data_IF_747440743912
#
_entry.id   IF_747440743912
#
_cell.length_a   1.000
_cell.length_b   1.000
_cell.length_c   1.000
_cell.angle_alpha   90.00
_cell.angle_beta   90.00
_cell.angle_gamma   90.00
#
_symmetry.space_group_name_H-M   'P 1'
#
loop_
_entity.id
_entity.type
_entity.pdbx_description
1 polymer ?
#
# COMPACT_ATOMS: atom_id res chain seq x y z
N UNK A 1 17.05 27.98 34.55
CA UNK A 1 16.49 28.95 35.55
C UNK A 1 15.40 29.52 34.58
N UNK A 2 14.14 29.48 34.79
CA UNK A 2 13.06 30.56 34.27
C UNK A 2 12.39 29.69 34.89
N UNK A 3 11.28 29.83 36.06
CA UNK A 3 10.03 29.03 36.74
C UNK A 3 9.38 29.85 35.91
N UNK A 4 7.76 29.29 35.44
CA UNK A 4 6.25 30.44 35.44
C UNK A 4 5.61 28.94 35.83
N UNK A 5 4.63 29.40 37.11
CA UNK A 5 3.25 28.50 37.23
C UNK A 5 2.62 29.50 37.46
N UNK A 6 1.74 29.06 37.97
CA UNK A 6 -0.18 29.59 38.17
C UNK A 6 -0.67 30.60 36.94
N UNK A 7 -2.16 30.28 36.73
CA UNK A 7 -3.27 29.75 37.93
C UNK A 7 -4.40 29.16 37.14
N UNK A 8 -4.98 28.15 37.69
CA UNK A 8 -6.34 28.09 38.55
C UNK A 8 -7.08 28.85 38.67
N UNK A 9 -8.89 27.95 38.55
CA UNK A 9 -10.05 28.42 38.58
C UNK A 9 -10.86 28.97 37.44
N UNK A 10 -11.89 28.18 37.26
CA UNK A 10 -13.14 28.63 37.18
C UNK A 10 -14.11 27.15 37.52
N UNK A 11 -14.89 27.11 38.70
CA UNK A 11 -15.79 26.72 38.70
C UNK A 11 -17.38 27.64 39.26
N UNK A 12 -18.13 26.43 38.59
CA UNK A 12 -20.12 27.24 38.83
C UNK A 12 -20.34 26.34 37.46
N UNK A 13 -21.09 25.47 37.75
CA UNK A 13 -22.70 24.91 38.07
C UNK A 13 -23.55 26.15 36.58
N UNK A 14 -24.32 25.15 35.86
CA UNK A 14 -25.81 25.72 36.50
C UNK A 14 -26.43 24.66 35.32
N UNK A 15 -27.81 24.40 35.80
CA UNK A 15 -29.34 23.41 35.42
C UNK A 15 -29.06 22.29 34.32
N UNK A 16 -29.52 21.29 34.23
CA UNK A 16 -30.97 21.00 34.92
C UNK A 16 -32.08 21.71 33.79
N UNK A 17 -32.18 20.56 32.47
CA UNK A 17 -33.75 20.75 31.36
C UNK A 17 -34.14 19.30 31.13
N UNK A 18 -34.92 18.93 32.11
CA UNK A 18 -35.79 17.95 31.44
C UNK A 18 -37.10 18.24 31.09
N UNK A 19 -36.85 17.99 29.68
CA UNK A 19 -38.25 18.47 28.60
C UNK A 19 -38.85 17.36 28.69
N UNK A 20 -39.63 16.92 29.35
CA UNK A 20 -40.96 16.18 29.15
C UNK A 20 -42.47 16.79 29.14
N UNK A 21 -42.67 16.65 27.35
CA UNK A 21 -43.74 17.14 27.25
C UNK A 21 -44.21 16.37 25.79
N UNK A 22 -45.10 15.63 25.56
CA UNK A 22 -46.49 16.11 26.40
C UNK A 22 -47.13 14.46 25.31
N UNK A 23 -48.02 13.89 26.12
CA UNK A 23 -49.23 12.81 25.77
C UNK A 23 -50.22 13.44 25.22
N UNK A 24 -51.41 12.96 24.44
CA UNK A 24 -52.18 13.79 24.03
C UNK A 24 -52.84 13.25 23.00
N UNK A 25 -53.38 12.04 22.35
CA UNK A 25 -54.94 12.14 22.41
C UNK A 25 -55.62 11.56 20.43
N UNK A 26 -55.44 10.18 20.23
CA UNK A 26 -56.27 9.79 19.27
C UNK A 26 -56.80 11.00 18.07
N UNK A 27 -55.92 10.99 16.85
CA UNK A 27 -56.30 10.83 15.63
C UNK A 27 -56.28 9.04 15.43
N UNK A 28 -57.39 8.81 14.92
CA UNK A 28 -56.99 7.62 14.30
C UNK A 28 -56.15 7.18 12.89
N UNK A 29 -55.43 6.49 13.02
CA UNK A 29 -54.37 6.07 11.95
C UNK A 29 -55.20 6.20 10.89
N UNK A 30 -55.33 7.84 10.05
CA UNK A 30 -55.40 7.72 8.87
C UNK A 30 -54.30 6.43 8.54
N UNK A 31 -54.65 5.40 7.66
CA UNK A 31 -54.39 4.36 6.83
C UNK A 31 -53.68 5.33 6.08
N UNK A 32 -52.37 4.97 6.12
CA UNK A 32 -51.23 5.49 4.38
C UNK A 32 -51.49 4.15 4.26
N UNK A 33 -52.04 3.51 3.54
CA UNK A 33 -51.97 2.43 2.58
C UNK A 33 -51.24 2.89 1.40
N UNK A 34 -49.93 2.70 1.95
CA UNK A 34 -48.77 2.87 0.71
C UNK A 34 -49.63 1.87 -0.15
N UNK A 35 -50.27 2.10 -1.27
CA UNK A 35 -50.78 1.49 -2.24
C UNK A 35 -49.33 1.36 -3.02
N UNK A 36 -48.41 0.36 -2.87
CA UNK A 36 -47.28 0.02 -3.57
C UNK A 36 -48.19 -0.65 -4.91
N UNK A 37 -48.30 -0.03 -5.58
CA UNK A 37 -49.09 -0.25 -7.65
C UNK A 37 -48.34 -1.56 -7.83
N UNK A 38 -48.86 -2.68 -6.96
CA UNK A 38 -48.31 -4.04 -7.47
C UNK A 38 -48.71 -4.98 -8.85
N UNK A 39 -49.03 -3.69 -9.75
CA UNK A 39 -49.26 -4.15 -11.13
C UNK A 39 -48.13 -3.13 -12.15
N UNK A 40 -47.06 -2.71 -11.70
CA UNK A 40 -46.32 -2.65 -12.59
C UNK A 40 -44.98 -4.00 -12.43
N UNK A 41 -44.39 -4.56 -13.23
CA UNK A 41 -43.27 -5.34 -12.86
C UNK A 41 -42.33 -4.39 -12.59
N UNK A 42 -41.82 -4.07 -10.83
CA UNK A 42 -40.85 -3.75 -10.19
C UNK A 42 -40.11 -4.10 -11.49
N UNK A 43 -39.77 -3.70 -12.66
CA UNK A 43 -38.17 -3.93 -13.02
C UNK A 43 -37.17 -3.38 -12.13
N UNK A 44 -36.50 -4.48 -11.20
CA UNK A 44 -35.39 -4.74 -10.62
C UNK A 44 -34.36 -3.60 -11.44
N UNK A 45 -34.41 -2.35 -11.94
CA UNK A 45 -33.02 -1.94 -12.01
C UNK A 45 -31.88 -2.47 -11.60
N UNK A 46 -31.42 -3.50 -12.41
CA UNK A 46 -30.29 -4.42 -11.74
C UNK A 46 -29.33 -3.42 -10.93
N UNK A 47 -29.37 -3.46 -9.93
CA UNK A 47 -27.88 -2.80 -9.56
C UNK A 47 -27.08 -2.59 -10.17
N UNK A 48 -26.09 -1.25 -10.04
CA UNK A 48 -25.37 -1.16 -11.11
C UNK A 48 -23.75 -2.03 -10.12
N UNK A 49 -23.24 -2.52 -11.26
CA UNK A 49 -22.19 -3.64 -10.96
C UNK A 49 -21.02 -3.38 -11.85
N UNK A 50 -20.22 -2.83 -10.84
CA UNK A 50 -18.63 -1.88 -11.35
C UNK A 50 -18.24 -3.25 -11.78
N UNK A 51 -18.31 -4.20 -11.06
CA UNK A 51 -17.02 -4.87 -11.87
C UNK A 51 -17.28 -6.13 -13.20
N UNK A 52 -18.93 -5.70 -13.52
CA UNK A 52 -19.72 -6.92 -14.91
C UNK A 52 -20.11 -5.50 -15.70
N UNK A 53 -20.11 -4.45 -15.43
CA UNK A 53 -20.27 -2.79 -15.85
C UNK A 53 -21.71 -3.20 -16.50
N UNK A 54 -23.03 -3.55 -15.62
CA UNK A 54 -24.17 -4.35 -15.94
C UNK A 54 -24.99 -3.38 -14.71
N UNK A 55 -25.97 -2.99 -15.57
CA UNK A 55 -27.25 -2.22 -14.45
C UNK A 55 -27.80 -0.91 -14.86
N UNK A 56 -26.85 -0.35 -15.82
CA UNK A 56 -26.94 0.95 -16.53
C UNK A 56 -27.84 1.00 -17.75
N UNK A 57 -28.49 1.84 -18.06
CA UNK A 57 -28.93 1.81 -19.67
C UNK A 57 -27.55 2.46 -20.28
N UNK A 58 -28.47 1.99 -22.25
CA UNK A 58 -27.59 1.86 -23.00
C UNK A 58 -26.84 3.66 -23.41
N UNK A 59 -25.18 3.76 -23.42
CA UNK A 59 -24.53 4.36 -23.50
C UNK A 59 -24.19 5.35 -22.26
N UNK A 60 -24.61 4.22 -20.71
CA UNK A 60 -23.96 4.35 -19.72
C UNK A 60 -22.74 3.03 -19.05
N UNK A 61 -22.38 3.71 -17.93
CA UNK A 61 -21.36 2.90 -17.40
C UNK A 61 -21.64 2.86 -16.22
N UNK A 62 -21.44 2.03 -15.17
CA UNK A 62 -21.03 1.60 -14.22
C UNK A 62 -19.96 2.50 -13.36
N UNK A 63 -19.84 3.60 -12.90
CA UNK A 63 -18.43 3.78 -12.19
C UNK A 63 -18.91 4.70 -10.66
N UNK A 64 -17.64 4.82 -9.98
CA UNK A 64 -17.91 5.78 -9.34
C UNK A 64 -18.18 7.06 -9.22
N UNK A 65 -19.01 7.56 -8.60
CA UNK A 65 -19.56 9.22 -8.85
C UNK A 65 -18.66 10.05 -7.62
N UNK A 66 -18.40 10.54 -7.59
CA UNK A 66 -18.05 11.75 -6.73
C UNK A 66 -18.94 12.66 -6.52
N UNK A 67 -19.56 12.52 -5.41
CA UNK A 67 -21.11 13.26 -4.93
C UNK A 67 -20.00 14.60 -4.42
N UNK A 68 -19.16 14.40 -3.56
CA UNK A 68 -18.55 15.72 -2.85
C UNK A 68 -17.06 15.13 -3.18
N UNK A 69 -15.89 16.42 -2.60
CA UNK A 69 -14.68 16.21 -2.38
C UNK A 69 -14.13 14.74 -1.29
N UNK A 70 -15.69 14.33 -0.51
CA UNK A 70 -14.93 13.66 0.09
C UNK A 70 -15.88 12.03 0.60
N UNK A 71 -17.03 12.32 -0.57
CA UNK A 71 -18.30 11.26 -0.66
C UNK A 71 -18.24 11.13 -1.87
N UNK A 72 -18.08 9.92 -2.59
CA UNK A 72 -18.82 9.14 -3.94
C UNK A 72 -19.72 7.86 -3.32
N UNK A 73 -20.47 7.49 -4.70
CA UNK A 73 -21.55 6.99 -4.77
C UNK A 73 -21.14 5.84 -6.32
N UNK A 74 -21.68 4.01 -5.84
CA UNK A 74 -21.86 3.84 -6.78
C UNK A 74 -22.98 3.96 -7.61
N UNK A 75 -22.99 4.46 -9.38
CA UNK A 75 -23.78 5.00 -10.01
C UNK A 75 -23.94 4.70 -11.29
N UNK A 76 -24.67 4.96 -12.17
CA UNK A 76 -24.56 5.05 -13.79
C UNK A 76 -24.74 6.36 -14.08
N UNK A 77 -23.26 6.32 -15.35
CA UNK A 77 -22.66 7.58 -15.92
C UNK A 77 -22.68 7.36 -17.39
N UNK A 78 -22.70 8.41 -18.12
CA UNK A 78 -22.31 8.37 -19.42
C UNK A 78 -20.98 7.69 -19.68
N UNK A 79 -21.14 6.39 -20.33
CA UNK A 79 -19.99 6.04 -20.52
C UNK A 79 -18.75 6.66 -21.75
N UNK A 80 -17.98 6.60 -21.21
CA UNK A 80 -16.51 7.45 -21.63
C UNK A 80 -16.11 6.81 -23.29
N UNK A 81 -15.03 7.81 -23.59
CA UNK A 81 -14.12 7.05 -24.74
C UNK A 81 -12.92 6.94 -24.32
N UNK A 82 -12.36 7.15 -23.77
CA UNK A 82 -10.94 6.93 -22.85
C UNK A 82 -10.95 5.47 -22.55
N UNK A 83 -9.60 4.48 -23.43
CA UNK A 83 -9.48 2.94 -23.27
C UNK A 83 -8.41 3.18 -21.71
N UNK A 84 -8.24 1.77 -21.03
CA UNK A 84 -7.98 1.81 -20.27
C UNK A 84 -6.10 2.16 -20.77
N UNK A 85 -5.41 2.75 -19.61
CA UNK A 85 -4.05 3.20 -20.17
C UNK A 85 -4.14 4.35 -20.49
N UNK A 86 -5.33 4.81 -21.39
CA UNK A 86 -4.91 6.31 -21.52
C UNK A 86 -5.45 7.45 -20.39
N UNK A 87 -4.89 8.59 -20.93
CA UNK A 87 -5.17 10.11 -20.04
C UNK A 87 -6.68 10.48 -19.85
N UNK A 88 -7.08 10.30 -18.68
CA UNK A 88 -8.20 10.66 -18.75
C UNK A 88 -8.70 12.01 -17.59
N UNK A 89 -9.95 12.49 -17.22
CA UNK A 89 -10.35 13.69 -16.36
C UNK A 89 -11.67 12.97 -15.74
N UNK A 90 -11.46 13.17 -14.44
CA UNK A 90 -13.04 13.25 -13.69
C UNK A 90 -13.50 15.14 -13.89
N UNK A 91 -14.69 14.86 -13.74
CA UNK A 91 -15.75 16.07 -13.79
C UNK A 91 -15.83 16.56 -12.28
N UNK A 92 -16.10 17.86 -11.75
CA UNK A 92 -16.50 18.33 -10.88
C UNK A 92 -17.31 17.40 -9.88
N UNK A 93 -17.19 17.19 -8.50
CA UNK A 93 -17.73 16.74 -8.07
C UNK A 93 -19.48 17.38 -7.73
N UNK A 94 -20.16 16.15 -7.88
CA UNK A 94 -21.73 16.18 -7.99
C UNK A 94 -22.00 15.23 -8.47
N UNK A 95 -23.58 14.53 -7.87
CA UNK A 95 -24.07 13.56 -8.54
C UNK A 95 -24.50 13.45 -10.35
N UNK A 96 -24.17 14.33 -11.24
CA UNK A 96 -24.50 14.28 -12.42
C UNK A 96 -23.49 15.16 -13.13
N UNK A 97 -22.09 15.16 -12.43
CA UNK A 97 -21.16 15.56 -13.27
C UNK A 97 -19.45 15.15 -12.13
N UNK A 98 -19.68 14.57 -11.20
CA UNK A 98 -18.70 13.81 -10.71
C UNK A 98 -18.30 12.53 -11.32
N UNK A 99 -17.99 11.87 -12.63
CA UNK A 99 -17.96 10.77 -12.95
C UNK A 99 -16.48 11.28 -14.28
N UNK A 100 -16.02 10.06 -14.61
CA UNK A 100 -14.52 10.25 -15.20
C UNK A 100 -15.33 9.99 -16.98
N UNK A 101 -14.15 10.26 -17.70
CA UNK A 101 -14.78 10.09 -19.04
C UNK A 101 -13.78 8.68 -19.53
N UNK A 102 -13.41 7.75 -19.30
CA UNK A 102 -12.94 6.26 -18.97
C UNK A 102 -13.92 5.47 -19.63
N UNK A 103 -14.02 4.55 -20.60
CA UNK A 103 -14.73 3.67 -21.00
C UNK A 103 -15.40 2.65 -19.58
N UNK A 104 -16.59 1.98 -19.96
CA UNK A 104 -17.19 1.28 -18.72
C UNK A 104 -16.07 0.13 -18.22
N UNK A 105 -16.26 -0.10 -17.21
CA UNK A 105 -15.40 -0.81 -16.79
C UNK A 105 -13.96 -1.04 -15.85
N UNK A 106 -13.81 0.53 -15.91
CA UNK A 106 -12.71 1.34 -15.56
C UNK A 106 -12.84 2.49 -15.08
N UNK A 107 -12.14 3.22 -14.49
CA UNK A 107 -12.39 4.28 -13.56
C UNK A 107 -10.90 5.36 -13.82
N UNK A 108 -10.61 6.46 -13.76
CA UNK A 108 -9.90 7.45 -13.96
C UNK A 108 -9.63 7.82 -12.27
N UNK A 109 -7.99 6.91 -12.06
CA UNK A 109 -7.30 7.53 -10.88
C UNK A 109 -5.80 7.56 -11.26
N UNK A 110 -5.40 8.80 -11.13
CA UNK A 110 -4.28 9.80 -11.23
C UNK A 110 -4.06 10.51 -12.37
N UNK A 111 -5.21 10.42 -13.12
CA UNK A 111 -5.69 10.70 -14.50
C UNK A 111 -4.85 9.57 -15.68
N UNK A 112 -5.27 8.62 -15.04
CA UNK A 112 -5.09 7.09 -15.96
C UNK A 112 -6.61 6.45 -16.13
N UNK A 113 -6.94 5.92 -17.34
CA UNK A 113 -8.28 5.02 -17.43
C UNK A 113 -7.60 3.79 -17.02
N UNK A 114 -7.92 2.81 -15.88
CA UNK A 114 -7.85 1.34 -14.76
C UNK A 114 -9.49 0.87 -14.53
N UNK A 115 -8.33 -0.44 -14.99
CA UNK A 115 -9.44 -1.17 -15.05
C UNK A 115 -10.18 -1.60 -13.73
N UNK A 116 -11.68 -1.41 -13.37
CA UNK A 116 -11.86 -1.99 -11.54
C UNK A 116 -11.48 -3.44 -11.77
N UNK A 117 -11.15 -3.82 -10.78
CA UNK A 117 -11.10 -5.30 -10.23
C UNK A 117 -12.18 -5.64 -9.16
N UNK A 118 -11.89 -6.92 -8.85
CA UNK A 118 -12.24 -7.46 -7.64
C UNK A 118 -10.69 -8.26 -7.10
N UNK A 119 -10.57 -7.98 -5.38
CA UNK A 119 -8.64 -8.26 -4.98
C UNK A 119 -9.30 -10.22 -5.02
N UNK A 120 -10.85 -10.45 -4.51
CA UNK A 120 -10.61 -11.88 -4.06
C UNK A 120 -11.64 -13.04 -5.23
N UNK A 121 -11.05 -13.38 -6.17
CA UNK A 121 -9.70 -13.06 -6.55
C UNK A 121 -9.34 -12.30 -7.23
N UNK A 122 -7.99 -11.75 -7.22
CA UNK A 122 -7.57 -10.53 -7.95
C UNK A 122 -8.08 -10.74 -9.45
N UNK A 123 -8.71 -9.89 -9.72
CA UNK A 123 -9.25 -9.78 -11.67
C UNK A 123 -8.29 -9.58 -12.37
N UNK A 124 -6.78 -8.48 -12.08
CA UNK A 124 -6.07 -8.14 -13.06
C UNK A 124 -4.88 -9.41 -14.24
N UNK A 125 -4.43 -8.77 -14.54
CA UNK A 125 -4.00 -9.21 -15.52
C UNK A 125 -2.40 -9.43 -14.68
N UNK A 126 -1.65 -10.87 -14.71
CA UNK A 126 -0.96 -10.93 -13.35
C UNK A 126 0.23 -10.29 -13.66
N UNK A 127 0.54 -10.51 -15.08
CA UNK A 127 1.90 -9.77 -15.80
C UNK A 127 1.79 -8.25 -15.86
N UNK A 128 0.97 -7.43 -15.70
CA UNK A 128 1.35 -6.44 -16.53
C UNK A 128 0.37 -5.13 -14.95
N UNK A 129 -0.31 -6.20 -14.03
CA UNK A 129 -0.87 -5.37 -12.37
C UNK A 129 -1.73 -6.07 -11.87
N UNK A 130 -1.63 -5.43 -10.76
CA UNK A 130 -2.48 -6.15 -9.46
C UNK A 130 -3.55 -5.49 -9.02
N UNK A 131 -4.26 -5.61 -8.51
CA UNK A 131 -5.75 -5.18 -7.88
C UNK A 131 -5.23 -4.61 -6.75
N UNK A 132 -5.58 -3.31 -6.28
CA UNK A 132 -5.56 -2.05 -5.71
C UNK A 132 -6.71 -1.49 -4.91
N UNK A 133 -6.94 -1.85 -3.53
CA UNK A 133 -7.89 -0.77 -3.12
C UNK A 133 -7.48 0.29 -2.72
N UNK A 134 -7.91 1.47 -2.71
CA UNK A 134 -7.85 3.37 -2.48
C UNK A 134 -9.42 3.33 -1.24
N UNK A 135 -8.63 4.07 0.25
CA UNK A 135 -9.72 4.10 0.93
C UNK A 135 -10.54 5.21 0.17
N UNK A 136 -12.05 4.77 0.89
CA UNK A 136 -12.83 5.82 0.21
C UNK A 136 -13.82 5.43 -1.22
N UNK A 137 -12.65 4.88 -2.24
CA UNK A 137 -12.65 4.56 -3.56
C UNK A 137 -14.12 3.07 -2.93
N UNK A 138 -15.15 3.12 -4.21
CA UNK A 138 -15.76 1.74 -4.32
C UNK A 138 -16.86 1.63 -2.86
N UNK A 139 -16.71 2.55 -1.75
CA UNK A 139 -17.27 2.01 -0.42
C UNK A 139 -18.78 1.96 -0.75
N UNK A 140 -19.25 0.81 0.17
CA UNK A 140 -20.72 0.05 -0.32
C UNK A 140 -20.80 -0.99 -1.11
N UNK A 141 -19.47 -1.36 -2.13
CA UNK A 141 -19.73 -2.41 -2.79
C UNK A 141 -20.24 -3.90 -2.07
N UNK A 142 -20.32 -4.85 -3.06
CA UNK A 142 -20.92 -5.61 -2.12
C UNK A 142 -19.61 -7.10 -2.30
N UNK A 143 -18.03 -6.25 -2.52
CA UNK A 143 -16.94 -7.11 -2.78
C UNK A 143 -16.27 -5.95 -2.50
N UNK A 144 -14.96 -6.73 -1.98
CA UNK A 144 -13.79 -5.65 -2.52
C UNK A 144 -13.09 -5.56 -3.53
N UNK A 145 -13.26 -4.57 -3.94
CA UNK A 145 -12.79 -3.89 -5.63
C UNK A 145 -11.75 -2.76 -5.19
N UNK A 146 -10.95 -3.14 -6.21
CA UNK A 146 -10.20 -2.01 -6.60
C UNK A 146 -9.68 -1.29 -8.01
N UNK A 147 -8.74 -0.97 -8.49
CA UNK A 147 -8.23 -1.02 -9.96
C UNK A 147 -6.54 -1.66 -9.96
N UNK A 148 -6.82 -1.66 -11.48
CA UNK A 148 -5.91 -2.81 -11.77
C UNK A 148 -4.45 -1.71 -12.29
N UNK A 149 -3.67 -1.29 -10.98
CA UNK A 149 -2.61 -0.95 -10.66
C UNK A 149 -1.27 -1.63 -11.46
N UNK A 150 -0.74 -0.81 -12.48
CA UNK A 150 0.13 -1.23 -13.36
C UNK A 150 1.67 -1.84 -12.52
N UNK A 151 2.42 -2.90 -12.63
CA UNK A 151 3.19 -3.44 -11.75
C UNK A 151 4.62 -2.64 -12.52
N UNK A 152 5.36 -2.56 -11.42
CA UNK A 152 6.62 -1.23 -11.20
C UNK A 152 7.90 -2.28 -10.53
N UNK A 153 9.21 -1.52 -11.33
CA UNK A 153 9.88 -1.82 -10.24
C UNK A 153 11.14 -0.65 -9.60
N UNK A 154 10.59 -0.72 -8.43
CA UNK A 154 10.70 0.23 -7.63
C UNK A 154 11.93 0.62 -7.12
N UNK A 155 13.07 -0.48 -7.17
CA UNK A 155 14.69 0.21 -7.63
C UNK A 155 14.37 1.39 -8.44
N UNK A 156 14.13 0.87 -9.75
CA UNK A 156 14.13 2.23 -10.83
C UNK A 156 13.35 3.13 -10.96
N UNK A 157 11.92 2.84 -10.21
CA UNK A 157 10.53 3.71 -10.78
C UNK A 157 10.43 3.68 -11.91
N UNK A 158 10.55 1.94 -12.39
CA UNK A 158 10.00 2.01 -13.72
C UNK A 158 8.92 1.37 -13.91
N UNK A 159 7.91 1.28 -14.76
CA UNK A 159 6.51 0.67 -15.12
C UNK A 159 6.99 -0.70 -16.14
N UNK A 160 6.62 -2.01 -15.72
CA UNK A 160 7.32 -3.35 -16.22
C UNK A 160 7.08 -3.96 -17.02
N UNK A 161 5.80 -3.10 -17.97
CA UNK A 161 5.44 -3.38 -19.04
C UNK A 161 5.65 -2.83 -20.06
N UNK A 162 6.53 -1.76 -20.09
CA UNK A 162 6.96 -0.54 -21.24
C UNK A 162 8.44 0.26 -20.69
N UNK A 163 8.63 -0.16 -19.16
CA UNK A 163 9.62 0.65 -19.03
C UNK A 163 9.72 2.19 -18.81
N UNK A 164 8.19 2.53 -18.91
CA UNK A 164 8.07 4.11 -18.29
C UNK A 164 8.56 4.38 -17.43
N UNK A 165 9.31 5.47 -17.38
CA UNK A 165 10.37 6.65 -16.24
C UNK A 165 8.78 7.17 -15.07
N UNK A 166 9.56 6.41 -13.89
CA UNK A 166 8.44 7.54 -12.77
C UNK A 166 6.68 6.60 -13.01
N UNK A 167 6.73 5.73 -13.37
CA UNK A 167 5.73 4.75 -13.56
C UNK A 167 4.59 5.60 -14.93
N UNK A 168 5.21 6.36 -15.28
CA UNK A 168 4.47 7.12 -16.77
C UNK A 168 4.18 8.16 -16.13
N UNK A 169 3.89 9.39 -16.72
CA UNK A 169 3.02 10.38 -16.52
C UNK A 169 1.14 10.32 -16.91
N UNK A 170 0.54 10.73 -15.47
CA UNK A 170 -0.73 10.59 -15.50
C UNK A 170 -1.37 12.01 -16.34
N UNK A 171 -2.92 11.76 -16.75
CA UNK A 171 -3.49 13.30 -17.52
C UNK A 171 -2.87 14.14 -16.66
N UNK A 172 -2.67 15.25 -17.24
CA UNK A 172 -2.66 16.75 -17.16
C UNK A 172 -0.45 16.61 -15.90
N UNK A 173 -0.35 15.38 -16.15
CA UNK A 173 1.33 16.09 -15.42
C UNK A 173 1.36 15.47 -13.84
N UNK A 174 0.00 14.62 -13.76
CA UNK A 174 -0.04 14.03 -12.36
C UNK A 174 1.22 13.23 -12.24
N UNK A 175 2.16 13.28 -11.32
CA UNK A 175 3.07 12.09 -11.05
C UNK A 175 2.82 10.98 -11.08
N UNK A 176 3.19 10.14 -10.90
CA UNK A 176 3.28 8.60 -10.04
C UNK A 176 4.15 8.54 -9.81
N UNK A 177 4.69 7.14 -9.20
CA UNK A 177 5.16 6.61 -8.38
C UNK A 177 4.76 5.20 -8.36
N UNK A 178 6.70 4.75 -7.91
CA UNK A 178 6.23 2.88 -7.88
C UNK A 178 6.30 2.49 -6.52
N UNK A 179 5.32 1.99 -5.86
CA UNK A 179 4.80 1.87 -4.17
C UNK A 179 4.41 0.87 -4.19
N UNK A 180 5.09 0.16 -2.81
CA UNK A 180 4.36 -1.52 -2.94
C UNK A 180 4.79 -1.82 -1.16
N UNK A 181 4.54 -2.85 -0.77
CA UNK A 181 4.71 -3.34 0.49
C UNK A 181 4.85 -4.69 0.78
N UNK A 182 6.18 -5.10 1.25
CA UNK A 182 6.17 -6.77 1.56
C UNK A 182 5.68 -6.57 2.62
N UNK A 183 4.26 -7.41 2.44
CA UNK A 183 3.55 -7.69 3.17
C UNK A 183 3.30 -9.62 3.32
N UNK A 184 3.53 -10.41 4.31
CA UNK A 184 3.58 -11.46 4.63
C UNK A 184 2.06 -12.03 4.50
N UNK A 185 1.47 -11.47 3.96
CA UNK A 185 0.33 -12.63 3.47
C UNK A 185 0.53 -14.09 2.86
N UNK A 186 0.27 -15.03 3.86
CA UNK A 186 0.20 -16.57 2.96
C UNK A 186 -0.63 -16.93 2.31
N UNK A 187 -1.39 -16.27 1.69
CA UNK A 187 -2.42 -16.67 0.53
C UNK A 187 -1.53 -15.81 -0.53
N UNK A 188 -0.71 -15.15 -0.74
CA UNK A 188 0.17 -14.58 -1.88
C UNK A 188 1.46 -13.88 -1.56
N UNK A 189 2.36 -14.94 -2.11
CA UNK A 189 3.88 -14.45 -1.32
C UNK A 189 4.39 -13.18 -2.35
N UNK A 190 3.59 -12.86 -3.60
CA UNK A 190 3.76 -12.05 -4.72
C UNK A 190 3.83 -10.47 -3.85
N UNK A 191 5.11 -10.09 -3.64
CA UNK A 191 5.37 -8.59 -3.33
C UNK A 191 4.82 -7.45 -4.52
N UNK A 192 3.80 -7.39 -4.96
CA UNK A 192 3.21 -6.46 -6.35
C UNK A 192 3.61 -4.80 -5.94
N UNK A 193 4.63 -4.56 -6.28
CA UNK A 193 4.98 -3.02 -6.59
C UNK A 193 4.24 -2.74 -7.81
N UNK A 194 3.25 -1.61 -7.09
CA UNK A 194 2.01 -0.90 -8.28
C UNK A 194 2.70 0.38 -8.33
N UNK A 195 2.41 0.73 -9.75
CA UNK A 195 2.04 2.48 -10.01
C UNK A 195 1.29 2.89 -9.44
N UNK A 196 1.52 3.86 -8.69
CA UNK A 196 0.11 5.15 -8.18
C UNK A 196 0.04 6.05 -8.23
N UNK A 197 -0.63 6.84 -8.13
CA UNK A 197 -0.72 7.89 -7.80
C UNK A 197 0.20 8.63 -6.87
N UNK A 198 0.97 9.66 -7.31
CA UNK A 198 1.61 10.22 -6.12
C UNK A 198 0.88 10.95 -5.16
N UNK A 199 0.74 11.13 -4.02
CA UNK A 199 -0.25 12.27 -3.52
C UNK A 199 0.45 12.97 -2.72
N UNK A 200 1.61 13.55 -2.57
CA UNK A 200 2.43 14.30 -2.08
C UNK A 200 2.43 15.43 -2.76
N UNK A 201 1.74 16.49 -2.54
CA UNK A 201 1.85 18.04 -3.13
C UNK A 201 3.18 18.90 -2.79
N UNK A 202 3.28 17.84 -1.58
CA UNK A 202 5.06 18.68 -1.16
C UNK A 202 5.74 17.18 -0.75
N UNK A 203 7.21 17.73 -1.28
CA UNK A 203 8.46 16.83 -1.25
C UNK A 203 8.44 16.43 0.15
N UNK A 204 7.68 15.51 0.76
CA UNK A 204 7.48 15.42 2.13
C UNK A 204 8.57 13.81 1.99
N UNK A 205 9.68 13.56 1.49
CA UNK A 205 10.72 13.10 2.13
C UNK A 205 11.03 11.65 3.01
N UNK A 206 10.65 12.26 4.06
CA UNK A 206 10.69 12.08 5.42
C UNK A 206 9.63 11.99 6.74
N UNK A 207 8.54 12.26 6.48
CA UNK A 207 7.22 12.23 7.13
C UNK A 207 5.64 11.54 6.58
N UNK A 208 5.66 10.49 7.43
CA UNK A 208 4.51 9.40 6.57
C UNK A 208 3.07 10.69 6.72
N UNK A 209 2.32 10.64 6.21
CA UNK A 209 0.57 11.08 6.05
C UNK A 209 0.17 10.21 7.18
N UNK A 210 -1.10 10.76 8.09
CA UNK A 210 -1.37 9.72 9.01
C UNK A 210 -1.59 8.11 8.16
N UNK A 211 -1.25 7.36 9.00
CA UNK A 211 -2.21 6.01 9.15
C UNK A 211 -3.42 6.44 8.92
N UNK A 212 -3.87 4.55 8.00
CA UNK A 212 -5.35 4.29 8.03
C UNK A 212 -5.98 4.46 9.18
N UNK A 213 -7.15 3.84 9.36
CA UNK A 213 -8.10 4.17 10.75
C UNK A 213 -7.25 3.14 11.44
N UNK A 214 -6.94 1.57 10.49
CA UNK A 214 -6.59 0.62 11.09
C UNK A 214 -5.38 0.79 11.80
N UNK A 215 -4.69 1.81 11.16
CA UNK A 215 -3.38 1.88 11.96
C UNK A 215 -2.04 1.95 10.71
N UNK A 216 -2.12 1.62 9.43
CA UNK A 216 -1.44 1.06 8.87
C UNK A 216 -1.11 1.97 7.74
N UNK A 217 0.15 2.09 7.54
CA UNK A 217 1.22 3.13 6.64
C UNK A 217 0.40 3.26 5.28
N UNK A 218 -0.30 4.17 4.52
CA UNK A 218 -0.61 4.43 2.83
C UNK A 218 0.41 3.65 2.58
N UNK A 219 0.30 2.69 1.23
CA UNK A 219 1.62 2.56 0.30
C UNK A 219 2.29 3.36 -0.36
N UNK A 220 1.54 4.78 -0.39
CA UNK A 220 2.12 5.99 -0.79
C UNK A 220 2.48 7.10 0.35
N UNK A 221 2.31 6.56 1.58
CA UNK A 221 2.77 7.35 2.33
C UNK A 221 4.33 8.23 2.55
N UNK A 222 5.12 7.71 1.55
CA UNK A 222 6.41 8.26 1.10
C UNK A 222 6.23 8.79 -0.23
N UNK A 223 7.44 9.25 -0.60
CA UNK A 223 7.47 9.88 -1.70
C UNK A 223 7.96 8.66 -2.64
N UNK A 224 7.54 9.04 -3.59
CA UNK A 224 7.73 8.17 -4.81
C UNK A 224 9.74 7.57 -4.92
N UNK A 225 9.86 6.26 -5.18
CA UNK A 225 11.58 5.91 -4.60
C UNK A 225 11.91 5.69 -3.46
N UNK A 226 10.54 5.30 -2.49
CA UNK A 226 10.96 5.16 -1.37
C UNK A 226 10.08 4.00 -0.69
N UNK A 227 10.30 3.30 0.17
CA UNK A 227 9.57 2.34 1.21
C UNK A 227 9.05 2.77 2.58
N UNK A 228 8.06 3.04 2.94
CA UNK A 228 7.30 3.48 4.16
C UNK A 228 7.96 1.63 5.09
N UNK A 229 8.55 1.99 6.20
CA UNK A 229 8.89 1.28 7.15
C UNK A 229 8.43 1.87 8.47
N UNK A 230 8.05 0.71 9.17
CA UNK A 230 7.43 0.78 10.65
C UNK A 230 8.33 0.27 11.70
N UNK A 231 9.02 1.12 12.02
CA UNK A 231 10.32 0.77 12.41
C UNK A 231 10.13 0.68 14.08
N UNK A 232 9.08 -0.06 14.42
CA UNK A 232 8.65 -0.68 15.61
C UNK A 232 6.98 -1.36 15.65
N UNK A 233 6.28 -2.38 15.51
CA UNK A 233 5.41 -3.07 15.84
C UNK A 233 4.58 -3.10 16.64
N UNK A 234 5.37 -3.13 18.25
CA UNK A 234 5.26 -3.18 19.27
C UNK A 234 4.19 -2.70 20.42
N UNK A 235 3.20 -2.01 19.56
CA UNK A 235 2.19 -1.60 19.95
C UNK A 235 2.01 -0.12 20.94
N UNK A 236 3.37 0.84 20.28
CA UNK A 236 3.95 2.31 20.39
C UNK A 236 3.76 2.69 18.95
N UNK A 237 2.37 3.13 19.33
CA UNK A 237 1.02 4.45 18.11
C UNK A 237 2.24 5.57 18.01
N UNK A 238 3.23 5.84 18.86
CA UNK A 238 4.18 6.73 19.05
C UNK A 238 4.91 7.09 17.94
N UNK A 239 5.47 5.68 17.42
CA UNK A 239 6.40 5.72 16.31
C UNK A 239 6.24 6.62 15.17
N UNK A 240 7.36 7.13 14.57
CA UNK A 240 6.84 7.72 13.07
C UNK A 240 7.45 6.41 11.89
N UNK A 241 6.62 6.09 11.03
CA UNK A 241 7.22 5.42 10.03
C UNK A 241 8.11 6.27 9.38
N UNK A 242 8.98 5.79 8.75
CA UNK A 242 10.32 6.38 8.39
C UNK A 242 10.62 5.59 6.73
N UNK A 243 10.82 6.40 5.73
CA UNK A 243 11.14 6.54 4.36
C UNK A 243 12.56 5.82 4.09
N UNK A 244 12.89 4.80 3.60
CA UNK A 244 13.39 3.81 3.19
C UNK A 244 13.66 4.41 1.56
N UNK A 245 14.54 4.69 1.05
CA UNK A 245 15.01 5.08 -0.44
C UNK A 245 15.13 3.79 -0.81
N UNK A 246 14.50 3.15 -1.89
CA UNK A 246 14.92 2.09 -2.62
C UNK A 246 16.41 2.08 -3.30
N UNK A 247 16.86 1.25 -3.57
CA UNK A 247 18.07 1.11 -4.20
C UNK A 247 18.01 0.06 -5.31
N UNK A 248 19.14 -0.37 -6.04
CA UNK A 248 19.59 -1.50 -6.98
C UNK A 248 20.81 -2.10 -6.26
N UNK A 249 20.35 -3.51 -5.51
CA UNK A 249 21.59 -3.73 -4.49
C UNK A 249 22.41 -4.80 -5.44
N UNK A 250 23.19 -4.98 -4.86
CA UNK A 250 24.18 -5.73 -5.26
C UNK A 250 25.19 -6.65 -4.25
N UNK A 251 25.85 -7.74 -4.64
CA UNK A 251 26.11 -8.74 -3.96
C UNK A 251 27.47 -7.82 -2.88
N UNK A 252 27.51 -8.10 -1.29
CA UNK A 252 28.37 -7.51 -0.63
C UNK A 252 28.72 -8.54 0.72
N UNK A 253 30.03 -8.64 0.76
CA UNK A 253 30.51 -9.17 1.95
C UNK A 253 31.60 -8.62 2.54
N UNK A 254 32.42 -9.82 3.74
CA UNK A 254 33.57 -9.07 3.74
C UNK A 254 34.95 -9.68 2.64
N UNK A 255 35.66 -8.76 2.68
CA UNK A 255 36.35 -9.10 1.08
C UNK A 255 35.93 -8.47 -0.09
N UNK A 256 34.72 -8.26 -0.51
CA UNK A 256 33.92 -7.74 -0.96
C UNK A 256 33.20 -6.53 -0.87
N UNK A 257 33.42 -5.07 -1.12
CA UNK A 257 32.37 -3.79 -0.43
C UNK A 257 32.49 -2.87 -1.61
N UNK A 258 32.54 -3.44 -3.10
CA UNK A 258 32.38 -2.20 -3.73
C UNK A 258 30.99 -1.97 -3.79
N UNK A 259 29.82 -3.09 -3.77
CA UNK A 259 28.83 -2.77 -3.76
C UNK A 259 27.69 -2.16 -2.44
N UNK A 260 28.62 -2.38 -1.58
CA UNK A 260 27.94 -2.00 -0.23
C UNK A 260 27.00 -0.89 -0.14
N UNK A 261 26.90 0.21 -0.69
CA UNK A 261 26.14 1.18 -0.56
C UNK A 261 24.97 1.24 -2.29
N UNK A 262 24.98 -0.40 -2.71
CA UNK A 262 23.94 -0.51 -3.91
C UNK A 262 25.08 -0.85 -5.09
N UNK A 263 24.97 -1.28 -6.25
CA UNK A 263 25.59 -2.08 -7.24
C UNK A 263 25.92 -0.59 -8.00
N UNK A 264 27.18 -0.86 -8.27
CA UNK A 264 28.25 0.46 -8.84
C UNK A 264 27.51 0.44 -10.03
N UNK A 265 27.39 1.80 -10.47
CA UNK A 265 26.92 2.06 -11.83
C UNK A 265 25.61 1.93 -12.66
N UNK A 266 24.91 1.49 -11.42
CA UNK A 266 23.13 1.45 -11.76
C UNK A 266 22.65 3.15 -11.49
N UNK A 267 23.15 4.40 -11.10
CA UNK A 267 22.31 5.16 -10.76
C UNK A 267 21.29 5.24 -9.55
N UNK A 268 21.55 4.02 -8.96
CA UNK A 268 20.42 3.95 -8.00
C UNK A 268 20.61 3.31 -6.90
N UNK A 269 22.56 4.11 -5.99
CA UNK A 269 23.19 3.29 -5.21
C UNK A 269 22.42 4.90 -4.14
N UNK A 270 22.24 4.26 -2.47
CA UNK A 270 22.03 5.46 -1.54
C UNK A 270 22.84 6.31 -1.39
N UNK A 271 23.91 6.67 -2.06
CA UNK A 271 24.67 7.55 -2.53
C UNK A 271 23.69 8.70 -3.68
N UNK A 272 23.16 8.03 -4.54
CA UNK A 272 22.33 8.42 -5.48
C UNK A 272 20.73 9.10 -5.41
N UNK A 273 20.45 8.83 -4.04
CA UNK A 273 19.08 8.42 -3.57
C UNK A 273 19.43 9.27 -2.32
N UNK A 274 20.25 10.43 -2.15
CA UNK A 274 20.90 11.27 -1.25
C UNK A 274 21.36 10.72 0.33
N UNK A 275 21.41 9.89 0.38
CA UNK A 275 22.05 9.28 1.82
C UNK A 275 23.45 9.90 2.28
N UNK A 276 23.29 10.36 2.97
CA UNK A 276 24.37 11.19 3.73
C UNK A 276 25.15 10.92 4.97
N UNK A 277 24.84 9.80 5.29
CA UNK A 277 24.82 9.01 6.42
C UNK A 277 25.56 8.21 6.22
N UNK A 278 27.09 7.97 7.11
CA UNK A 278 28.22 7.28 6.99
C UNK A 278 27.16 5.73 7.63
N UNK A 279 27.73 4.94 6.72
CA UNK A 279 27.15 3.31 7.39
C UNK A 279 25.63 2.46 6.51
N UNK A 280 25.29 3.98 6.09
CA UNK A 280 24.29 3.53 5.04
C UNK A 280 24.38 2.23 4.14
N UNK A 281 23.93 1.32 3.60
CA UNK A 281 24.02 0.26 2.97
C UNK A 281 22.61 -0.14 1.87
N UNK A 282 23.06 -0.67 0.75
CA UNK A 282 21.72 -0.98 0.12
C UNK A 282 21.44 -2.55 0.36
N UNK A 283 20.76 -2.55 1.30
CA UNK A 283 19.89 -3.90 1.44
C UNK A 283 19.22 -4.63 -0.12
N UNK A 284 19.43 -6.15 -0.34
CA UNK A 284 18.16 -6.94 -1.34
C UNK A 284 16.81 -6.79 0.40
N UNK A 285 15.53 -6.74 -0.63
CA UNK A 285 14.32 -6.35 0.38
C UNK A 285 13.78 -7.96 0.77
N UNK A 286 14.94 -8.98 0.75
CA UNK A 286 14.07 -10.57 1.35
C UNK A 286 14.65 -10.43 2.21
N UNK A 287 15.44 -9.10 2.90
CA UNK A 287 15.48 -9.25 4.27
C UNK A 287 14.12 -9.27 5.23
N UNK A 288 13.34 -8.19 4.88
CA UNK A 288 11.83 -7.80 5.09
C UNK A 288 10.98 -9.14 4.95
N UNK A 289 11.25 -10.10 4.22
CA UNK A 289 10.76 -11.36 3.89
C UNK A 289 10.65 -12.87 4.77
N UNK A 290 9.45 -13.08 5.17
CA UNK A 290 9.34 -14.58 5.93
C UNK A 290 9.67 -15.91 5.02
N UNK A 291 9.54 -15.48 3.57
CA UNK A 291 9.33 -16.60 2.54
C UNK A 291 10.33 -15.64 1.30
N UNK A 292 11.34 -15.47 1.01
CA UNK A 292 11.84 -14.57 0.11
C UNK A 292 11.63 -14.88 -1.01
N UNK A 293 11.46 -14.29 -2.13
CA UNK A 293 11.36 -14.36 -3.86
C UNK A 293 12.81 -13.95 -4.74
N UNK A 294 13.13 -14.49 -5.31
CA UNK A 294 13.80 -14.26 -6.40
C UNK A 294 13.35 -12.84 -7.01
N UNK A 295 12.22 -12.61 -7.43
CA UNK A 295 11.90 -11.57 -7.82
C UNK A 295 12.09 -10.36 -6.70
N UNK A 296 12.91 -10.24 -5.51
CA UNK A 296 13.06 -9.48 -4.82
C UNK A 296 14.84 -9.21 -4.99
N UNK A 297 15.45 -9.60 -5.84
CA UNK A 297 17.09 -9.44 -6.42
C UNK A 297 17.10 -8.21 -6.94
N UNK A 298 16.00 -7.91 -7.43
CA UNK A 298 16.12 -6.68 -8.53
C UNK A 298 16.36 -5.32 -7.10
N UNK A 299 15.47 -5.38 -6.25
CA UNK A 299 15.35 -4.17 -5.33
C UNK A 299 15.90 -4.31 -4.22
N UNK A 300 16.28 -3.20 -3.51
CA UNK A 300 17.16 -2.82 -2.31
C UNK A 300 16.32 -2.01 -1.24
N UNK A 301 16.91 -1.75 -0.35
CA UNK A 301 16.56 -0.56 0.34
C UNK A 301 17.81 0.12 1.51
N UNK A 302 18.02 1.40 1.20
CA UNK A 302 19.09 2.01 2.10
C UNK A 302 18.78 2.27 3.47
N UNK A 303 19.48 1.11 3.99
CA UNK A 303 19.82 1.10 5.39
C UNK A 303 20.86 1.97 6.33
N UNK A 304 20.64 2.33 7.17
CA UNK A 304 21.51 3.23 8.13
C UNK A 304 21.87 2.01 9.24
N UNK A 305 22.98 1.22 9.16
CA UNK A 305 23.69 -0.25 9.66
C UNK A 305 23.81 0.86 11.27
N UNK A 306 23.29 0.21 11.86
CA UNK A 306 23.04 0.12 13.84
C UNK A 306 21.83 1.02 14.00
N UNK A 307 21.21 1.51 13.28
CA UNK A 307 19.74 2.29 13.80
C UNK A 307 18.67 1.26 13.93
N UNK A 308 19.28 0.24 13.28
CA UNK A 308 18.12 -0.66 13.64
C UNK A 308 18.56 -2.45 14.02
N UNK A 309 17.35 -2.66 14.75
CA UNK A 309 17.59 -3.63 16.06
C UNK A 309 17.36 -5.32 15.09
N UNK A 310 17.35 -5.86 15.44
CA UNK A 310 17.06 -7.35 14.81
C UNK A 310 16.76 -8.20 15.93
N UNK A 311 15.35 -8.32 16.13
CA UNK A 311 14.66 -9.27 16.99
C UNK A 311 14.31 -10.85 16.47
N UNK A 312 15.35 -11.67 16.24
CA UNK A 312 15.02 -12.84 15.78
C UNK A 312 14.55 -14.11 16.22
N UNK A 313 13.96 -13.73 17.78
CA UNK A 313 12.73 -14.26 18.26
C UNK A 313 12.08 -14.02 19.09
N UNK A 314 11.71 -12.30 18.50
CA UNK A 314 10.40 -12.14 18.96
C UNK A 314 9.75 -12.26 21.23
N UNK A 315 11.72 -12.23 21.39
CA UNK A 315 11.21 -12.61 23.23
C UNK A 315 11.68 -11.98 23.62
N UNK A 316 11.20 -11.39 25.04
CA UNK A 316 11.73 -10.07 26.43
C UNK A 316 12.89 -10.19 26.78
N UNK A 317 13.66 -11.00 26.35
CA UNK A 317 14.75 -12.03 27.61
C UNK A 317 16.61 -11.58 26.53
N UNK A 318 15.99 -11.78 25.30
CA UNK A 318 17.07 -12.07 24.59
C UNK A 318 17.24 -10.35 24.02
N UNK A 319 18.15 -9.43 24.07
CA UNK A 319 18.61 -8.02 23.53
C UNK A 319 18.67 -8.08 22.18
N UNK A 320 17.85 -7.24 21.47
CA UNK A 320 18.07 -6.98 20.44
C UNK A 320 19.38 -6.81 19.65
N UNK A 321 20.03 -7.58 18.62
CA UNK A 321 20.99 -7.57 18.04
C UNK A 321 20.69 -6.42 17.28
N UNK A 322 22.05 -5.00 16.78
CA UNK A 322 22.12 -4.44 15.90
C UNK A 322 22.36 -5.57 14.74
N UNK A 323 21.96 -4.65 13.07
CA UNK A 323 21.68 -5.11 12.17
C UNK A 323 23.73 -5.40 11.46
N UNK A 324 24.46 -6.24 10.99
CA UNK A 324 25.63 -5.91 10.77
C UNK A 324 25.91 -5.86 9.48
N UNK A 325 26.79 -4.68 9.74
CA UNK A 325 27.07 -4.62 7.99
C UNK A 325 27.80 -5.57 6.85
N UNK A 326 27.06 -5.66 5.85
CA UNK A 326 27.43 -6.69 4.88
C UNK A 326 29.16 -6.46 4.64
N UNK A 327 29.87 -5.37 5.05
CA UNK A 327 31.41 -5.11 4.63
C UNK A 327 32.03 -6.37 6.03
N UNK A 328 31.01 -6.78 6.69
CA UNK A 328 32.08 -7.72 8.02
C UNK A 328 31.22 -8.88 7.68
N UNK A 329 30.57 -9.71 7.19
CA UNK A 329 29.89 -10.68 7.13
C UNK A 329 30.55 -11.51 6.02
N UNK A 330 30.57 -12.50 6.12
CA UNK A 330 31.58 -14.17 5.89
C UNK A 330 30.84 -13.91 4.18
N UNK A 331 31.25 -14.59 3.48
CA UNK A 331 30.51 -14.56 2.19
C UNK A 331 29.47 -16.07 2.77
N UNK A 332 28.05 -15.67 2.50
CA UNK A 332 27.41 -17.00 2.85
C UNK A 332 27.75 -17.68 1.59
N UNK A 333 27.31 -19.50 1.47
CA UNK A 333 27.19 -20.06 0.42
C UNK A 333 26.35 -20.79 0.75
N UNK A 334 25.65 -21.60 -0.79
CA UNK A 334 24.23 -22.56 -0.12
C UNK A 334 24.19 -23.61 0.74
N UNK A 335 24.83 -23.69 1.33
CA UNK A 335 25.21 -24.64 2.31
C UNK A 335 25.04 -23.90 4.24
N UNK A 336 25.60 -22.80 3.96
CA UNK A 336 25.58 -22.00 5.43
C UNK A 336 25.22 -20.51 5.06
N UNK A 337 23.76 -20.40 5.11
CA UNK A 337 22.88 -19.44 4.43
C UNK A 337 23.40 -18.03 5.73
N UNK A 338 23.62 -18.27 7.03
CA UNK A 338 23.85 -18.06 8.19
C UNK A 338 24.77 -16.44 7.92
N UNK A 339 25.47 -16.25 6.57
CA UNK A 339 26.51 -15.12 6.45
C UNK A 339 25.79 -14.27 5.85
N UNK A 340 26.02 -13.33 4.44
CA UNK A 340 25.56 -12.20 4.15
C UNK A 340 24.11 -12.49 3.71
N UNK A 341 23.80 -13.72 3.28
CA UNK A 341 22.72 -13.56 2.72
C UNK A 341 21.77 -13.71 3.77
N UNK A 342 21.01 -14.05 4.65
CA UNK A 342 20.46 -14.08 5.81
C UNK A 342 20.31 -12.30 6.01
N UNK A 343 20.89 -11.39 5.90
CA UNK A 343 21.12 -10.06 6.24
C UNK A 343 21.02 -9.80 4.96
N UNK A 344 20.66 -9.93 4.06
CA UNK A 344 20.28 -9.29 2.70
C UNK A 344 21.21 -8.28 2.05
N UNK A 345 22.47 -8.95 2.06
CA UNK A 345 23.64 -8.67 1.39
C UNK A 345 23.78 -9.69 -0.02
N UNK A 346 23.52 -10.91 -0.06
CA UNK A 346 23.64 -11.47 -1.24
C UNK A 346 22.04 -11.46 -1.92
N UNK A 347 21.68 -11.71 -3.00
CA UNK A 347 20.46 -12.06 -4.29
C UNK A 347 20.59 -13.44 -3.45
N UNK A 348 18.62 -13.71 -3.33
CA UNK A 348 18.16 -14.76 -2.71
C UNK A 348 18.23 -15.65 -4.19
N UNK A 349 19.20 -17.12 -3.80
CA UNK A 349 19.64 -17.91 -4.63
C UNK A 349 18.01 -18.39 -5.79
N UNK A 350 18.42 -18.90 -6.98
CA UNK A 350 16.77 -19.72 -7.23
C UNK A 350 16.46 -20.96 -7.45
N UNK A 351 17.74 -21.28 -6.74
CA UNK A 351 18.02 -23.16 -7.25
C UNK A 351 17.17 -24.02 -6.10
N UNK A 352 17.21 -23.13 -4.26
CA UNK A 352 15.82 -23.50 -3.60
C UNK A 352 14.62 -24.09 -3.67
N UNK A 353 14.27 -23.80 -4.78
CA UNK A 353 12.88 -23.81 -5.25
C UNK A 353 12.60 -25.38 -5.83
N UNK A 354 13.62 -26.43 -5.70
CA UNK A 354 13.89 -27.57 -5.82
C UNK A 354 13.59 -28.18 -4.66
N UNK A 355 13.19 -29.85 -4.77
CA UNK A 355 12.88 -30.32 -3.42
C UNK A 355 13.51 -30.54 -2.52
N UNK A 356 14.97 -30.77 -2.56
CA UNK A 356 16.03 -30.36 -1.46
C UNK A 356 15.70 -29.25 -0.98
N UNK A 357 15.53 -27.72 -1.57
CA UNK A 357 15.37 -26.48 -1.39
C UNK A 357 14.59 -26.44 0.31
N UNK A 358 13.31 -27.22 0.08
CA UNK A 358 12.05 -27.32 0.70
C UNK A 358 12.92 -27.18 2.46
N UNK A 359 14.00 -28.23 2.66
CA UNK A 359 14.21 -28.56 4.03
C UNK A 359 15.03 -26.81 4.82
N UNK A 360 16.13 -26.65 3.34
CA UNK A 360 16.69 -25.23 3.99
C UNK A 360 15.58 -24.23 4.17
N UNK A 361 15.05 -24.42 3.22
CA UNK A 361 13.58 -22.87 2.77
C UNK A 361 12.95 -23.30 4.23
N UNK A 362 12.56 -24.73 4.60
CA UNK A 362 12.25 -24.53 5.75
C UNK A 362 12.76 -24.07 7.13
N UNK A 363 14.33 -24.34 6.87
CA UNK A 363 15.46 -23.63 8.36
C UNK A 363 15.31 -22.53 8.40
N UNK A 364 15.31 -21.89 7.15
CA UNK A 364 15.45 -20.19 6.78
C UNK A 364 14.19 -19.83 7.32
N UNK A 365 13.12 -20.53 6.32
CA UNK A 365 11.56 -19.57 6.85
C UNK A 365 11.22 -20.29 8.27
N UNK A 366 12.01 -21.44 8.85
CA UNK A 366 11.26 -21.53 10.44
C UNK A 366 11.74 -20.64 10.83
N UNK A 367 13.30 -20.14 11.00
CA UNK A 367 13.60 -18.79 11.48
C UNK A 367 13.05 -17.87 11.46
N UNK A 368 12.56 -17.58 9.99
CA UNK A 368 11.87 -16.14 9.58
C UNK A 368 10.32 -16.19 9.72
N UNK A 369 10.12 -17.45 9.97
CA UNK A 369 8.27 -17.73 10.33
C UNK A 369 8.15 -17.82 12.13
N UNK A 370 9.31 -18.37 12.73
CA UNK A 370 9.24 -18.39 13.94
C UNK A 370 9.40 -16.79 14.30
N UNK A 371 10.10 -16.28 13.76
CA UNK A 371 10.14 -14.43 14.35
C UNK A 371 8.69 -14.08 13.64
N UNK A 372 7.96 -14.33 12.72
CA UNK A 372 6.34 -13.94 12.75
C UNK A 372 5.32 -14.50 13.14
N UNK A 373 5.06 -15.70 13.58
CA UNK A 373 4.09 -15.82 14.14
C UNK A 373 3.31 -16.00 15.45
N UNK A 374 4.54 -15.67 16.37
CA UNK A 374 4.26 -15.08 17.68
C UNK A 374 3.93 -14.02 18.36
N UNK A 375 3.59 -13.48 16.79
CA UNK A 375 2.62 -11.92 16.93
C UNK A 375 1.37 -11.76 17.05
N UNK A 376 0.74 -13.15 16.68
CA UNK A 376 -0.79 -13.66 16.60
C UNK A 376 -1.39 -13.98 18.18
N UNK A 377 -0.38 -13.86 19.23
CA UNK A 377 -1.33 -14.70 20.51
C UNK A 377 -0.75 -13.54 21.96
N UNK A 378 -0.67 -12.12 21.36
CA UNK A 378 -0.12 -11.30 22.99
C UNK A 378 -1.21 -10.17 22.05
#
# INVERSE_FOLDING_TARGET
>A
MKKLAFGALFVGLLSVGAAACGGGSDTPDANINLVDSATGPDAQTTECNLLTNQGCATGEKCTWIDVTDTLGKIGCATDGTVAIGGSCTTGPAGETTGFDNCVGGSYCLGGVCEAICSQAPDSCDPATSTCSSYAGLFDGAPVDLGVCDFLCNPGKQERRSDLAANCGVGAQGTPRGCYGYVWNSSANPRIDYACTPDISDAQVGQTPSPLTPDGNPYLNSCDAGYWPYVNNFAGDVTQVDICLAFCVPGESFQGSTANIGGLVGSGFTCADRGAVTTGTECRFQHIFDGTPDVALNTSGTCMVVGDYLADWDNDTNTPDTGIPSCGTLPQGDENNPDGNLIWGCAPWPAALTGKSGSAQHQMIARKLHQMYEQRSHR
#
